data_IF_592796102541
#
_entry.id   IF_592796102541
#
_cell.length_a   1.000
_cell.length_b   1.000
_cell.length_c   1.000
_cell.angle_alpha   90.00
_cell.angle_beta   90.00
_cell.angle_gamma   90.00
#
_symmetry.space_group_name_H-M   'P 1'
#
loop_
_entity.id
_entity.type
_entity.pdbx_description
1 polymer ?
#
# COMPACT_ATOMS: atom_id res chain seq x y z
N UNK A 1 67.44 26.64 21.72
CA UNK A 1 66.34 27.65 21.52
C UNK A 1 65.47 26.58 20.30
N UNK A 2 64.00 25.84 20.36
CA UNK A 2 64.02 25.61 19.72
C UNK A 2 62.01 25.90 19.86
N UNK A 3 61.37 25.89 18.75
CA UNK A 3 59.95 26.26 18.58
C UNK A 3 59.30 25.34 18.91
N UNK A 4 57.96 25.52 19.57
CA UNK A 4 56.81 25.16 19.89
C UNK A 4 55.94 24.27 18.79
N UNK A 5 56.05 23.00 18.86
CA UNK A 5 55.33 22.11 18.14
C UNK A 5 53.38 21.98 18.32
N UNK A 6 52.71 23.07 19.35
CA UNK A 6 51.44 23.11 19.99
C UNK A 6 50.36 23.24 18.82
N UNK A 7 50.41 24.31 17.82
CA UNK A 7 49.20 25.39 17.61
C UNK A 7 48.44 24.92 16.77
N UNK A 8 48.73 23.46 16.01
CA UNK A 8 48.11 23.11 14.93
C UNK A 8 47.06 22.27 15.40
N UNK A 9 47.05 21.53 16.17
CA UNK A 9 46.16 20.44 16.64
C UNK A 9 45.41 20.92 17.78
N UNK A 10 45.22 21.67 18.13
CA UNK A 10 44.52 22.39 19.06
C UNK A 10 43.47 23.14 18.30
N UNK A 11 43.19 23.84 16.90
CA UNK A 11 42.66 24.39 16.33
C UNK A 11 41.56 23.28 15.77
N UNK A 12 42.55 22.48 15.03
CA UNK A 12 41.49 21.08 14.15
C UNK A 12 40.85 20.31 15.51
N UNK A 13 41.02 20.10 16.45
CA UNK A 13 40.35 19.69 17.72
C UNK A 13 39.03 19.59 18.06
N UNK A 14 39.29 22.02 17.94
CA UNK A 14 38.02 22.14 18.45
C UNK A 14 36.83 22.42 17.12
N UNK A 15 37.54 22.53 15.99
CA UNK A 15 36.56 22.47 14.73
C UNK A 15 35.91 20.77 14.75
N UNK A 16 36.71 19.82 15.09
CA UNK A 16 35.59 18.42 15.32
C UNK A 16 34.74 18.56 16.68
N UNK A 17 35.37 19.02 17.24
CA UNK A 17 34.05 19.16 18.31
C UNK A 17 33.11 19.86 18.18
N UNK A 18 33.00 20.67 17.65
CA UNK A 18 31.98 21.76 17.68
C UNK A 18 31.52 21.15 16.30
N UNK A 19 32.01 20.90 15.45
CA UNK A 19 30.68 20.09 14.27
C UNK A 19 30.11 19.07 14.65
N UNK A 20 31.22 17.92 15.93
CA UNK A 20 30.52 16.87 16.81
C UNK A 20 28.78 17.41 16.73
N UNK A 21 29.00 18.76 18.29
CA UNK A 21 28.16 19.04 18.73
C UNK A 21 26.88 19.17 18.03
N UNK A 22 27.32 20.01 16.22
CA UNK A 22 26.30 20.35 15.99
C UNK A 22 25.50 19.12 15.31
N UNK A 23 26.28 18.23 14.42
CA UNK A 23 25.63 17.13 14.50
C UNK A 23 24.41 16.44 15.63
N UNK A 24 25.58 16.12 16.93
CA UNK A 24 24.06 15.55 17.79
C UNK A 24 23.06 16.69 18.13
N UNK A 25 23.08 18.22 17.49
CA UNK A 25 22.33 18.77 18.17
C UNK A 25 20.86 18.73 16.69
N UNK A 26 21.29 18.52 15.52
CA UNK A 26 20.58 17.82 14.39
C UNK A 26 20.01 16.57 14.78
N UNK A 27 20.43 15.79 15.47
CA UNK A 27 19.51 14.62 16.26
C UNK A 27 18.52 14.67 16.86
N UNK A 28 18.80 15.53 17.87
CA UNK A 28 18.29 15.66 18.55
C UNK A 28 16.43 16.60 18.14
N UNK A 29 17.19 16.98 17.36
CA UNK A 29 15.79 18.09 15.93
C UNK A 29 14.84 16.62 16.03
N UNK A 30 15.58 15.80 15.21
CA UNK A 30 14.45 14.95 14.41
C UNK A 30 13.28 13.88 15.68
N UNK A 31 14.08 13.53 16.65
CA UNK A 31 13.00 12.75 17.76
C UNK A 31 12.32 14.27 18.94
N UNK A 32 12.00 15.33 18.60
CA UNK A 32 10.90 16.04 19.11
C UNK A 32 9.58 16.56 18.46
N UNK A 33 9.86 15.95 17.39
CA UNK A 33 8.38 16.27 16.77
C UNK A 33 7.01 14.84 16.93
N UNK A 34 6.80 14.76 17.84
CA UNK A 34 5.61 14.27 18.66
C UNK A 34 4.57 15.79 19.48
N UNK A 35 4.38 16.67 18.13
CA UNK A 35 2.87 17.51 18.52
C UNK A 35 1.97 16.67 17.98
N UNK A 36 0.84 15.78 18.72
CA UNK A 36 -0.56 16.17 19.08
C UNK A 36 -1.55 16.11 17.62
N UNK A 37 -1.62 14.94 17.38
CA UNK A 37 -3.15 14.67 16.81
C UNK A 37 -4.12 14.65 17.27
N UNK A 38 -5.03 15.73 17.69
CA UNK A 38 -6.10 15.87 18.32
C UNK A 38 -7.09 15.21 17.65
N UNK A 39 -7.77 13.99 18.09
CA UNK A 39 -9.35 13.45 17.98
C UNK A 39 -10.03 14.66 17.92
N UNK A 40 -10.77 15.16 17.06
CA UNK A 40 -11.93 15.93 16.51
C UNK A 40 -12.82 15.63 15.73
N UNK A 41 -13.99 14.84 16.01
CA UNK A 41 -15.10 14.44 15.06
C UNK A 41 -16.10 15.09 14.48
N UNK A 42 -15.12 14.79 13.00
CA UNK A 42 -16.27 15.86 11.99
C UNK A 42 -17.74 15.45 11.67
N UNK A 43 -18.66 15.13 12.06
CA UNK A 43 -19.95 15.36 11.35
C UNK A 43 -19.91 14.42 9.91
N UNK A 44 -21.32 13.94 10.15
CA UNK A 44 -21.80 13.08 9.18
C UNK A 44 -22.91 13.74 8.41
N UNK A 45 -22.70 14.65 7.25
CA UNK A 45 -23.66 15.13 5.91
C UNK A 45 -24.65 14.28 5.79
N UNK A 46 -25.70 13.84 6.19
CA UNK A 46 -26.47 13.65 5.37
C UNK A 46 -27.04 13.83 4.01
N UNK A 47 -26.68 12.33 3.19
CA UNK A 47 -26.46 12.74 1.52
C UNK A 47 -28.43 12.53 1.17
N UNK A 48 -28.90 13.81 1.23
CA UNK A 48 -30.68 13.85 0.56
C UNK A 48 -30.22 13.06 -0.98
N UNK A 49 -31.19 12.18 -1.21
CA UNK A 49 -31.48 12.06 -2.30
C UNK A 49 -32.11 12.26 -3.22
N UNK A 50 -32.11 13.53 -3.66
CA UNK A 50 -33.05 14.48 -4.73
C UNK A 50 -33.52 13.54 -5.98
N UNK A 51 -34.61 12.84 -5.52
CA UNK A 51 -35.18 11.87 -6.80
C UNK A 51 -35.87 13.41 -8.07
N UNK A 52 -35.43 12.91 -8.90
CA UNK A 52 -35.48 13.70 -10.03
C UNK A 52 -35.63 12.29 -11.54
N UNK A 53 -36.72 12.35 -11.71
CA UNK A 53 -37.42 11.51 -12.98
C UNK A 53 -37.18 12.40 -14.60
N UNK A 54 -36.60 11.88 -15.26
CA UNK A 54 -37.11 11.92 -16.60
C UNK A 54 -35.91 11.69 -18.01
N UNK A 55 -36.33 10.44 -18.35
CA UNK A 55 -36.07 10.19 -19.68
C UNK A 55 -34.97 10.59 -20.49
N UNK A 56 -34.13 9.63 -21.02
CA UNK A 56 -33.68 9.69 -22.12
C UNK A 56 -32.49 8.82 -22.49
N UNK A 57 -32.69 7.43 -22.97
CA UNK A 57 -32.17 6.54 -23.43
C UNK A 57 -30.39 6.59 -23.32
N UNK A 58 -29.78 5.44 -22.39
CA UNK A 58 -29.20 4.67 -22.60
C UNK A 58 -29.42 3.57 -21.61
N UNK A 59 -30.09 2.46 -22.10
CA UNK A 59 -29.91 0.75 -21.00
C UNK A 59 -28.16 1.09 -20.92
N UNK A 60 -27.97 1.27 -20.02
CA UNK A 60 -26.21 0.11 -19.36
C UNK A 60 -26.37 -0.91 -19.17
N UNK A 61 -25.67 -1.41 -20.05
CA UNK A 61 -25.19 -2.54 -20.68
C UNK A 61 -25.00 -3.03 -19.53
N UNK A 62 -25.50 -4.31 -18.75
CA UNK A 62 -25.34 -5.21 -17.16
C UNK A 62 -24.39 -5.99 -17.73
N UNK A 63 -23.46 -6.39 -17.30
CA UNK A 63 -22.37 -6.99 -17.75
C UNK A 63 -22.07 -7.82 -18.65
N UNK A 64 -21.45 -7.94 -19.56
CA UNK A 64 -20.92 -8.69 -20.83
C UNK A 64 -20.03 -9.54 -20.36
N UNK A 65 -20.25 -10.09 -19.46
CA UNK A 65 -19.07 -11.65 -18.80
C UNK A 65 -18.87 -12.39 -20.38
N UNK A 66 -17.54 -12.42 -20.90
CA UNK A 66 -16.98 -13.04 -21.99
C UNK A 66 -16.94 -14.03 -21.10
N UNK A 67 -17.22 -15.67 -21.40
CA UNK A 67 -17.50 -16.35 -21.45
C UNK A 67 -16.45 -17.71 -20.74
N UNK A 68 -15.68 -17.53 -19.74
CA UNK A 68 -15.22 -19.11 -19.27
C UNK A 68 -15.82 -19.07 -17.69
N UNK A 69 -16.56 -18.50 -17.22
CA UNK A 69 -16.48 -18.81 -15.79
C UNK A 69 -17.70 -19.04 -15.21
N UNK A 70 -17.85 -20.13 -14.92
CA UNK A 70 -19.03 -20.49 -13.88
C UNK A 70 -19.71 -19.74 -12.80
N UNK A 71 -20.41 -18.69 -13.63
CA UNK A 71 -21.05 -18.06 -12.65
C UNK A 71 -22.32 -18.27 -11.91
N UNK A 72 -21.93 -19.83 -11.51
CA UNK A 72 -22.70 -20.42 -10.71
C UNK A 72 -21.78 -20.89 -9.42
N UNK A 73 -20.77 -20.36 -8.73
CA UNK A 73 -19.71 -21.12 -8.14
C UNK A 73 -20.20 -20.84 -6.68
N UNK A 74 -21.76 -21.89 -6.12
CA UNK A 74 -21.89 -22.47 -5.15
C UNK A 74 -21.03 -23.56 -5.41
N UNK A 75 -19.52 -23.22 -5.34
CA UNK A 75 -18.56 -24.34 -4.82
C UNK A 75 -18.07 -24.37 -3.21
N UNK A 76 -17.85 -25.41 -2.67
CA UNK A 76 -17.83 -25.71 -1.88
C UNK A 76 -16.57 -25.64 -1.39
N UNK A 77 -15.76 -25.09 -2.03
CA UNK A 77 -14.11 -25.55 -1.66
C UNK A 77 -13.17 -24.16 -2.39
N UNK A 78 -12.37 -23.37 -1.54
CA UNK A 78 -12.05 -22.29 -2.29
C UNK A 78 -11.03 -22.26 -2.67
N UNK A 79 -10.74 -21.42 -3.56
CA UNK A 79 -9.48 -21.59 -4.81
C UNK A 79 -8.80 -20.23 -4.83
N UNK A 80 -8.06 -20.08 -6.01
CA UNK A 80 -7.06 -18.84 -6.16
C UNK A 80 -8.34 -17.77 -6.69
N UNK A 81 -8.89 -18.64 -7.29
CA UNK A 81 -9.78 -17.18 -7.85
C UNK A 81 -10.86 -16.65 -7.19
N UNK A 82 -10.89 -16.81 -5.69
CA UNK A 82 -12.03 -16.61 -4.44
C UNK A 82 -11.23 -15.43 -3.92
N UNK A 83 -9.63 -15.12 -4.13
CA UNK A 83 -9.25 -14.08 -3.99
C UNK A 83 -9.25 -13.04 -5.45
N UNK A 84 -9.76 -11.50 -4.91
CA UNK A 84 -10.02 -10.66 -5.51
C UNK A 84 -9.87 -9.67 -5.39
N UNK A 85 -9.11 -8.98 -6.46
CA UNK A 85 -7.85 -7.50 -5.84
C UNK A 85 -9.17 -6.60 -6.81
N UNK A 86 -9.20 -5.66 -5.94
CA UNK A 86 -9.56 -4.03 -6.40
C UNK A 86 -8.56 -3.04 -6.73
N UNK A 87 -8.18 -2.43 -7.49
CA UNK A 87 -7.55 -1.65 -7.79
C UNK A 87 -8.62 -0.08 -8.43
N UNK A 88 -7.76 1.14 -7.39
CA UNK A 88 -8.70 2.44 -7.89
C UNK A 88 -7.17 3.46 -7.92
N UNK A 89 -8.05 4.59 -8.65
CA UNK A 89 -6.80 5.69 -8.46
C UNK A 89 -7.28 6.59 -7.07
N UNK A 90 -6.40 6.89 -6.41
CA UNK A 90 -6.52 7.82 -5.41
C UNK A 90 -5.67 9.20 -5.20
N UNK A 91 -5.91 10.16 -4.43
CA UNK A 91 -4.97 11.69 -4.64
C UNK A 91 -3.69 11.25 -4.84
N UNK A 92 -2.81 12.23 -5.83
CA UNK A 92 -1.97 12.28 -6.44
C UNK A 92 -0.86 12.69 -5.37
N UNK A 93 0.50 12.05 -5.28
CA UNK A 93 1.09 12.81 -4.43
C UNK A 93 1.28 14.33 -4.62
N UNK A 94 2.12 15.28 -3.22
CA UNK A 94 2.24 16.56 -3.93
C UNK A 94 2.79 17.12 -5.26
N UNK A 95 4.17 16.39 -5.27
CA UNK A 95 4.79 16.10 -6.67
C UNK A 95 4.20 15.90 -7.93
N UNK A 96 2.78 15.52 -7.95
CA UNK A 96 2.02 15.09 -9.41
C UNK A 96 2.15 13.77 -9.22
N UNK A 97 2.90 12.94 -8.85
CA UNK A 97 2.93 11.69 -9.06
C UNK A 97 1.55 10.71 -8.85
N UNK A 98 0.86 9.85 -10.03
CA UNK A 98 -0.38 9.14 -9.64
C UNK A 98 -0.42 8.44 -8.41
N UNK A 99 -1.46 8.22 -7.76
CA UNK A 99 -0.94 7.28 -6.50
C UNK A 99 -2.76 6.11 -6.87
N UNK A 100 -2.40 4.82 -6.60
CA UNK A 100 -3.71 3.82 -6.30
C UNK A 100 -3.87 2.85 -5.21
N UNK A 101 -4.59 3.01 -4.62
CA UNK A 101 -5.22 1.79 -3.55
C UNK A 101 -5.34 0.51 -4.07
N UNK A 102 -4.62 -0.24 -4.00
CA UNK A 102 -5.06 -1.79 -3.88
C UNK A 102 -6.04 -2.43 -2.53
N UNK A 103 -6.86 -3.19 -3.04
CA UNK A 103 -7.38 -3.48 -1.75
C UNK A 103 -7.68 -5.70 -2.50
N UNK A 104 -7.27 -6.57 -1.16
CA UNK A 104 -6.57 -8.02 -2.20
C UNK A 104 -7.66 -8.61 -0.78
N UNK A 105 -8.87 -9.12 -1.13
CA UNK A 105 -9.98 -9.75 -0.45
C UNK A 105 -9.93 -11.12 -0.59
N UNK A 106 -10.41 -12.50 0.27
CA UNK A 106 -10.47 -13.17 0.73
C UNK A 106 -12.34 -13.62 0.53
N UNK A 107 -13.17 -13.76 -0.36
CA UNK A 107 -14.29 -13.62 -0.93
C UNK A 107 -15.01 -15.03 -0.78
N UNK A 108 -14.43 -16.39 -0.58
CA UNK A 108 -14.76 -17.56 -0.12
C UNK A 108 -15.79 -17.55 0.90
N UNK A 109 -16.48 -18.35 0.68
CA UNK A 109 -17.62 -18.55 1.25
C UNK A 109 -17.50 -19.58 2.21
N UNK A 110 -16.83 -20.38 2.36
CA UNK A 110 -17.16 -21.84 2.89
C UNK A 110 -15.91 -21.80 4.27
N UNK A 111 -15.94 -20.58 4.66
CA UNK A 111 -15.07 -20.34 5.97
C UNK A 111 -13.84 -21.02 6.16
N UNK A 112 -13.55 -21.30 4.91
CA UNK A 112 -11.45 -21.28 4.99
C UNK A 112 -10.78 -19.77 4.85
N UNK A 113 -9.67 -19.57 5.42
CA UNK A 113 -8.49 -19.08 5.07
C UNK A 113 -7.61 -19.46 3.61
N UNK A 114 -7.34 -18.28 2.93
CA UNK A 114 -6.37 -18.88 2.18
C UNK A 114 -4.88 -17.95 2.13
N UNK A 115 -4.04 -19.02 2.16
CA UNK A 115 -2.32 -18.41 2.33
C UNK A 115 -1.40 -18.38 0.97
N UNK A 116 -0.39 -17.81 1.51
CA UNK A 116 0.65 -17.79 0.16
C UNK A 116 0.08 -17.65 -0.89
N UNK A 117 -0.33 -16.63 -0.76
CA UNK A 117 -1.10 -15.79 -1.81
C UNK A 117 -0.24 -14.92 -2.56
N UNK A 118 -0.01 -15.56 -4.18
CA UNK A 118 1.31 -14.82 -4.77
C UNK A 118 0.68 -13.94 -5.90
N UNK A 119 0.84 -13.07 -6.63
CA UNK A 119 0.57 -11.54 -7.44
C UNK A 119 1.39 -11.61 -8.66
N UNK A 120 1.09 -12.10 -9.56
CA UNK A 120 1.67 -11.26 -11.22
C UNK A 120 1.41 -9.67 -10.91
N UNK A 121 2.59 -9.30 -11.18
CA UNK A 121 2.93 -8.09 -10.63
C UNK A 121 4.07 -7.17 -11.62
N UNK A 122 4.34 -8.15 -12.45
CA UNK A 122 5.74 -7.49 -13.54
C UNK A 122 6.59 -6.91 -12.72
N UNK A 123 6.91 -5.48 -13.23
CA UNK A 123 7.82 -4.84 -13.47
C UNK A 123 7.46 -3.99 -11.48
N UNK A 124 6.77 -4.05 -10.84
CA UNK A 124 5.99 -3.53 -10.06
C UNK A 124 6.91 -2.78 -9.04
N UNK A 125 6.81 -1.78 -8.68
CA UNK A 125 7.58 -0.24 -8.22
C UNK A 125 6.68 0.74 -7.18
N UNK A 126 7.07 1.42 -6.37
CA UNK A 126 6.34 2.30 -5.82
C UNK A 126 6.96 2.93 -5.14
N UNK A 127 6.95 4.71 -5.46
CA UNK A 127 7.62 5.91 -4.65
C UNK A 127 7.38 6.11 -3.45
N UNK A 128 5.82 5.63 -3.32
CA UNK A 128 5.80 5.29 -1.77
C UNK A 128 6.19 3.90 -0.89
N UNK A 129 6.61 3.91 0.13
CA UNK A 129 6.86 2.61 0.83
C UNK A 129 6.06 1.64 1.68
N UNK A 130 5.64 1.16 0.90
CA UNK A 130 4.56 -0.22 1.37
C UNK A 130 4.82 -1.02 2.69
N UNK A 131 4.52 -1.66 3.17
CA UNK A 131 4.31 -2.39 4.20
C UNK A 131 4.96 -3.48 3.96
N UNK A 132 6.23 -4.45 3.53
CA UNK A 132 6.58 -5.60 3.35
C UNK A 132 5.69 -6.67 3.75
N UNK A 133 5.54 -6.51 4.77
CA UNK A 133 4.19 -7.58 5.56
C UNK A 133 3.10 -7.41 4.86
N UNK A 134 2.92 -6.81 4.57
CA UNK A 134 1.42 -6.53 3.82
C UNK A 134 1.74 -7.27 1.87
N UNK A 135 2.70 -6.27 1.48
CA UNK A 135 2.66 -6.67 0.01
C UNK A 135 4.23 -6.96 -0.24
N UNK A 136 4.72 -7.78 -0.88
CA UNK A 136 6.20 -6.96 -1.20
C UNK A 136 6.43 -8.21 -2.69
N UNK A 137 7.28 -7.56 -3.40
CA UNK A 137 7.75 -8.14 -4.68
C UNK A 137 9.31 -9.23 -4.16
N UNK A 138 8.54 -10.19 -4.82
CA UNK A 138 9.80 -11.73 -4.32
C UNK A 138 10.77 -11.45 -5.54
N UNK A 139 10.30 -11.65 -6.65
CA UNK A 139 11.53 -11.68 -7.51
C UNK A 139 10.35 -10.92 -8.90
N UNK A 140 10.98 -11.08 -10.06
CA UNK A 140 10.13 -10.21 -11.60
C UNK A 140 8.50 -11.03 -11.55
N UNK A 141 7.84 -10.20 -11.85
CA UNK A 141 5.93 -10.92 -11.85
C UNK A 141 5.75 -11.99 -10.61
N UNK A 142 6.25 -11.59 -9.64
CA UNK A 142 5.79 -12.47 -8.02
C UNK A 142 6.27 -11.31 -7.08
N UNK A 143 4.84 -11.26 -6.42
CA UNK A 143 4.48 -10.45 -5.46
C UNK A 143 3.69 -11.27 -4.11
N UNK A 144 4.33 -11.62 -3.03
CA UNK A 144 3.76 -12.17 -1.90
C UNK A 144 2.71 -10.99 -0.94
N UNK A 145 1.73 -11.51 -0.53
CA UNK A 145 0.24 -11.18 0.12
C UNK A 145 0.61 -11.24 1.71
N UNK A 146 0.30 -10.76 2.70
CA UNK A 146 0.20 -10.88 3.80
C UNK A 146 1.24 -11.52 4.30
N UNK A 147 3.06 -11.55 3.70
CA UNK A 147 3.71 -12.07 4.61
C UNK A 147 3.84 -13.78 3.92
N UNK A 148 2.42 -14.21 3.40
CA UNK A 148 2.16 -15.50 3.11
C UNK A 148 1.74 -16.17 4.19
N UNK A 149 0.84 -15.43 5.23
CA UNK A 149 -0.45 -15.55 6.17
C UNK A 149 -1.61 -15.93 5.63
N UNK A 150 -2.36 -16.58 6.23
CA UNK A 150 -3.81 -16.53 5.75
C UNK A 150 -4.70 -15.44 5.38
N UNK A 151 -5.52 -15.38 4.56
CA UNK A 151 -6.10 -14.70 4.72
C UNK A 151 -8.01 -15.39 4.92
N UNK A 152 -8.37 -14.62 6.07
CA UNK A 152 -9.72 -15.73 6.52
C UNK A 152 -10.55 -15.07 5.80
N UNK A 153 -11.75 -15.67 5.59
CA UNK A 153 -12.98 -15.64 4.90
C UNK A 153 -13.56 -13.79 4.94
N UNK A 154 -13.74 -13.40 4.28
CA UNK A 154 -14.41 -11.54 4.07
C UNK A 154 -13.20 -10.89 4.98
N UNK A 155 -11.98 -11.25 5.07
CA UNK A 155 -10.93 -10.18 5.38
C UNK A 155 -9.94 -9.96 3.90
N UNK A 156 -9.58 -8.30 3.91
CA UNK A 156 -9.41 -7.90 3.01
C UNK A 156 -7.96 -7.14 3.90
N UNK A 157 -6.96 -6.92 3.12
CA UNK A 157 -5.96 -6.31 2.71
C UNK A 157 -5.70 -5.02 1.82
N UNK A 158 -5.60 -3.55 2.54
CA UNK A 158 -5.51 -2.67 1.74
C UNK A 158 -4.20 -2.13 1.77
N UNK A 159 -3.43 -1.18 0.57
CA UNK A 159 -2.79 -0.63 1.05
C UNK A 159 -2.55 0.82 -0.62
N UNK A 160 -2.08 1.39 -0.78
CA UNK A 160 -1.81 2.37 -1.53
C UNK A 160 0.16 2.52 -1.93
N UNK A 161 -0.10 2.34 -3.58
CA UNK A 161 1.46 2.29 -3.87
C UNK A 161 1.09 3.95 -4.80
N UNK A 162 2.86 4.34 -5.37
CA UNK A 162 2.56 5.79 -6.48
C UNK A 162 3.20 5.52 -7.37
N UNK A 163 3.19 5.22 -8.66
CA UNK A 163 3.81 5.45 -9.55
C UNK A 163 3.12 5.92 -11.17
N UNK A 164 3.82 6.64 -12.00
CA UNK A 164 3.36 6.65 -13.29
C UNK A 164 2.38 6.01 -13.86
N UNK A 165 1.68 4.77 -13.67
CA UNK A 165 0.91 4.17 -14.01
C UNK A 165 0.13 2.86 -13.58
N UNK A 166 -0.91 3.08 -13.28
CA UNK A 166 -1.52 1.19 -12.78
C UNK A 166 -0.72 0.30 -12.72
N UNK A 167 -0.22 -0.55 -11.94
CA UNK A 167 -0.05 -2.29 -12.83
C UNK A 167 -1.12 -3.15 -12.54
N UNK A 168 -0.96 -4.05 -13.69
CA UNK A 168 -2.30 -5.13 -14.24
C UNK A 168 -2.17 -6.47 -12.75
N UNK A 169 -2.33 -5.80 -11.94
CA UNK A 169 -2.63 -7.40 -11.00
C UNK A 169 -3.30 -8.65 -11.15
N UNK A 170 -2.49 -9.37 -10.90
CA UNK A 170 -3.85 -10.76 -10.81
C UNK A 170 -2.86 -11.57 -10.11
N UNK A 171 -4.03 -12.80 -9.49
CA UNK A 171 -3.45 -13.44 -8.86
C UNK A 171 -2.64 -14.84 -9.59
N UNK A 172 -2.00 -15.49 -9.42
CA UNK A 172 -1.25 -16.00 -9.55
C UNK A 172 -0.83 -17.98 -9.03
N UNK A 173 -0.99 -17.83 -7.80
CA UNK A 173 -1.57 -18.84 -7.39
C UNK A 173 -1.45 -18.39 -5.76
N UNK A 174 -2.39 -19.65 -5.32
CA UNK A 174 -2.47 -19.36 -3.21
C UNK A 174 -2.58 -20.93 -3.03
N UNK A 175 -2.56 -20.91 -1.51
CA UNK A 175 -2.84 -22.14 -1.10
C UNK A 175 -3.99 -22.49 -0.46
N UNK A 176 -5.07 -23.09 -0.29
CA UNK A 176 -6.57 -23.23 0.34
C UNK A 176 -6.25 -24.34 1.03
N UNK A 177 -7.09 -24.07 2.39
CA UNK A 177 -7.30 -25.97 2.71
C UNK A 177 -8.10 -26.62 2.01
#
# INVERSE_FOLDING_TARGET
>A
MAPALGSLQQKRLGNALTFMALLLLLFFVEESIQGEETVSQGSIKNLVFSKKNNTSAVARKLLQSTEDGDANRIGTACTKDDIVIFQGSTAPLPNGIPSYTVQIMNVCLSGCSISNIHISCGWFSSVRLINPTVFRRLYYDDCLVNDGEPLGPGECLSFDYANTFSYPLSVSSAASC
#
